data_IF_621278210254
#
_entry.id   IF_621278210254
#
_cell.length_a   1.000
_cell.length_b   1.000
_cell.length_c   1.000
_cell.angle_alpha   90.00
_cell.angle_beta   90.00
_cell.angle_gamma   90.00
#
_symmetry.space_group_name_H-M   'P 1'
#
loop_
_entity.id
_entity.type
_entity.pdbx_description
1 polymer ?
#
# COMPACT_ATOMS: atom_id res chain seq x y z
N UNK A 1 -26.63 46.24 -6.54
CA UNK A 1 -25.79 45.56 -6.85
C UNK A 1 -24.50 45.11 -5.58
N UNK A 2 -24.48 43.83 -5.30
CA UNK A 2 -23.53 43.31 -4.37
C UNK A 2 -23.65 42.55 -2.99
N UNK A 3 -24.84 41.28 -3.56
CA UNK A 3 -24.71 40.22 -2.70
C UNK A 3 -24.46 39.10 -4.03
N UNK A 4 -24.33 39.12 -4.68
CA UNK A 4 -24.25 38.10 -5.41
C UNK A 4 -22.57 37.15 -5.37
N UNK A 5 -21.82 38.00 -4.89
CA UNK A 5 -20.55 37.35 -5.18
C UNK A 5 -19.99 37.26 -3.67
N UNK A 6 -21.14 37.04 -3.18
CA UNK A 6 -20.45 36.29 -1.74
C UNK A 6 -20.83 34.88 -1.70
N UNK A 7 -21.94 34.82 -2.46
CA UNK A 7 -22.60 33.32 -2.66
C UNK A 7 -21.30 32.17 -3.73
N UNK A 8 -21.03 33.11 -4.66
CA UNK A 8 -19.80 32.58 -5.00
C UNK A 8 -18.52 31.56 -4.58
N UNK A 9 -18.18 32.50 -3.70
CA UNK A 9 -17.08 32.16 -2.64
C UNK A 9 -17.22 31.36 -1.93
N UNK A 10 -18.31 30.98 -1.24
CA UNK A 10 -18.83 29.98 -0.41
C UNK A 10 -18.97 28.06 -0.98
N UNK A 11 -18.95 28.52 -2.34
CA UNK A 11 -19.25 27.23 -3.26
C UNK A 11 -17.55 26.58 -3.46
N UNK A 12 -16.50 27.55 -3.69
CA UNK A 12 -15.67 27.54 -4.02
C UNK A 12 -14.84 26.78 -2.78
N UNK A 13 -15.04 26.73 -1.34
CA UNK A 13 -14.69 26.06 -0.47
C UNK A 13 -14.98 25.08 0.24
N UNK A 14 -16.11 24.37 0.00
CA UNK A 14 -16.31 23.61 -0.09
C UNK A 14 -16.02 21.83 -0.58
N UNK A 15 -15.30 22.73 -2.13
CA UNK A 15 -14.70 21.41 -3.19
C UNK A 15 -13.07 20.89 -2.79
N UNK A 16 -12.56 21.25 -2.18
CA UNK A 16 -10.84 20.85 -1.91
C UNK A 16 -10.95 20.20 -0.60
N UNK A 17 -11.67 19.28 -0.08
CA UNK A 17 -11.53 18.16 0.62
C UNK A 17 -10.08 17.35 -0.11
N UNK A 18 -9.22 17.69 -0.01
CA UNK A 18 -7.87 17.18 -0.16
C UNK A 18 -7.50 16.72 1.55
N UNK A 19 -7.42 15.40 1.85
CA UNK A 19 -7.34 14.74 3.18
C UNK A 19 -5.69 14.91 3.57
N UNK A 20 -5.50 16.41 3.91
CA UNK A 20 -4.08 16.95 3.71
C UNK A 20 -3.25 15.73 4.88
N UNK A 21 -3.71 14.79 5.46
CA UNK A 21 -2.92 13.66 6.07
C UNK A 21 -2.54 12.61 5.89
N UNK A 22 -3.07 12.25 4.55
CA UNK A 22 -2.67 11.28 3.96
C UNK A 22 -1.28 11.46 2.67
N UNK A 23 -1.33 12.92 2.52
CA UNK A 23 -0.40 13.98 1.49
C UNK A 23 0.83 13.53 2.26
N UNK A 24 0.86 13.78 3.62
CA UNK A 24 1.92 13.41 4.53
C UNK A 24 3.06 12.08 3.40
N UNK A 25 4.83 12.35 4.02
CA UNK A 25 5.25 11.29 3.75
C UNK A 25 4.86 10.36 5.06
N UNK A 26 5.87 9.20 4.66
CA UNK A 26 5.23 8.17 5.56
C UNK A 26 5.89 8.28 7.25
N UNK A 27 7.35 8.86 7.54
CA UNK A 27 8.30 9.59 8.44
C UNK A 27 7.23 10.43 9.40
N UNK A 28 6.66 11.52 8.80
CA UNK A 28 5.98 12.25 8.84
C UNK A 28 4.52 12.03 9.37
N UNK A 29 3.66 10.78 8.74
CA UNK A 29 2.51 10.23 9.56
C UNK A 29 3.12 9.34 10.84
N UNK A 30 3.99 8.61 10.96
CA UNK A 30 4.53 8.01 11.98
C UNK A 30 5.10 8.80 13.37
N UNK A 31 5.54 10.00 12.78
CA UNK A 31 5.94 10.78 13.70
C UNK A 31 4.32 11.42 14.46
N UNK A 32 3.60 11.90 13.96
CA UNK A 32 2.31 13.31 14.22
C UNK A 32 1.18 11.75 14.57
N UNK A 33 1.01 10.05 14.58
CA UNK A 33 0.07 9.40 14.47
C UNK A 33 0.51 8.27 15.69
N UNK A 34 -0.34 8.22 16.71
CA UNK A 34 -0.32 7.48 17.44
C UNK A 34 0.05 5.70 16.58
N UNK A 35 0.37 5.04 17.47
CA UNK A 35 0.28 3.59 17.11
C UNK A 35 -0.60 2.50 16.21
N UNK A 36 -1.76 2.95 17.46
CA UNK A 36 -2.90 2.43 17.30
C UNK A 36 -3.72 2.93 16.21
N UNK A 37 -3.18 4.09 16.01
CA UNK A 37 -4.26 4.64 14.42
C UNK A 37 -3.65 4.48 13.57
N UNK A 38 -2.37 4.09 13.15
CA UNK A 38 -1.61 3.55 11.99
C UNK A 38 -2.72 2.87 10.91
N UNK A 39 -3.54 1.67 11.66
CA UNK A 39 -3.67 0.48 10.67
C UNK A 39 -5.36 1.56 10.19
N UNK A 40 -5.72 2.73 10.57
CA UNK A 40 -7.14 3.08 10.46
C UNK A 40 -6.27 3.85 9.01
N UNK A 41 -5.05 4.23 9.31
CA UNK A 41 -4.69 5.15 8.23
C UNK A 41 -4.17 4.12 6.95
N UNK A 42 -3.56 3.71 7.25
CA UNK A 42 -3.49 2.30 6.49
C UNK A 42 -4.83 2.06 5.46
N UNK A 43 -6.08 1.51 5.96
CA UNK A 43 -6.98 1.35 5.40
C UNK A 43 -7.75 2.61 4.56
N UNK A 44 -7.38 3.52 5.30
CA UNK A 44 -7.60 4.92 4.64
C UNK A 44 -6.87 4.83 3.01
N UNK A 45 -5.84 4.54 2.99
CA UNK A 45 -4.82 4.90 1.90
C UNK A 45 -4.99 3.85 0.81
N UNK A 46 -5.66 2.85 1.41
CA UNK A 46 -6.22 1.54 0.64
C UNK A 46 -7.30 1.94 0.00
N UNK A 47 -8.61 2.40 0.54
CA UNK A 47 -9.63 3.01 0.13
C UNK A 47 -9.73 4.03 -1.08
N UNK A 48 -8.40 5.14 -0.96
CA UNK A 48 -8.14 5.98 -1.53
C UNK A 48 -7.14 5.57 -2.69
N UNK A 49 -6.80 4.65 -3.17
CA UNK A 49 -5.84 3.94 -4.12
C UNK A 49 -7.33 2.95 -4.72
N UNK A 50 -7.85 2.63 -4.31
CA UNK A 50 -9.28 1.55 -4.87
C UNK A 50 -9.82 2.55 -5.83
N UNK A 51 -10.48 3.99 -5.27
CA UNK A 51 -10.99 5.02 -5.42
C UNK A 51 -10.37 5.64 -7.10
N UNK A 52 -8.97 5.78 -6.69
CA UNK A 52 -8.06 6.18 -7.98
C UNK A 52 -8.03 5.29 -9.23
N UNK A 53 -7.71 3.89 -8.89
CA UNK A 53 -7.47 2.96 -9.81
C UNK A 53 -9.17 3.07 -10.45
N UNK A 54 -10.30 3.32 -10.02
CA UNK A 54 -11.74 3.18 -10.72
C UNK A 54 -11.67 4.09 -11.25
N UNK A 55 -10.74 5.77 -11.08
CA UNK A 55 -10.92 7.02 -12.06
C UNK A 55 -9.96 6.84 -12.87
N UNK A 56 -9.24 6.14 -13.16
CA UNK A 56 -8.17 5.90 -13.84
C UNK A 56 -6.45 6.48 -13.18
N UNK A 57 -6.79 7.15 -12.26
CA UNK A 57 -5.22 7.92 -11.43
C UNK A 57 -4.18 6.67 -10.94
N UNK A 58 -3.62 6.36 -11.97
CA UNK A 58 -3.34 4.67 -11.48
C UNK A 58 -1.69 5.23 -10.70
N UNK A 59 -1.01 6.59 -11.40
CA UNK A 59 0.11 6.94 -10.48
C UNK A 59 -0.06 7.16 -8.67
N UNK A 60 -0.83 8.08 -8.84
CA UNK A 60 -1.50 8.75 -7.53
C UNK A 60 -2.05 7.39 -6.62
N UNK A 61 -2.53 6.60 -7.47
CA UNK A 61 -3.03 4.32 -6.57
C UNK A 61 -1.97 4.04 -6.01
N UNK A 62 -0.67 4.23 -7.17
CA UNK A 62 0.49 3.77 -6.57
C UNK A 62 1.32 4.42 -5.56
N UNK A 63 1.34 5.37 -5.20
CA UNK A 63 1.64 6.53 -4.03
C UNK A 63 1.19 6.20 -2.79
N UNK A 64 -0.32 5.80 -3.27
CA UNK A 64 -1.14 5.65 -1.68
C UNK A 64 -0.98 4.35 -1.63
N UNK A 65 -0.63 3.15 -2.59
CA UNK A 65 -0.26 1.82 -1.99
C UNK A 65 1.24 1.86 -1.26
N UNK A 66 1.98 2.36 -1.93
CA UNK A 66 3.24 2.58 -1.30
C UNK A 66 3.46 2.88 -0.02
N UNK A 67 3.03 4.25 0.52
CA UNK A 67 2.86 4.63 1.82
C UNK A 67 1.94 3.59 2.59
N UNK A 68 1.14 2.84 2.48
CA UNK A 68 0.14 1.85 3.24
C UNK A 68 0.75 0.85 3.45
N UNK A 69 1.87 -0.06 2.23
CA UNK A 69 3.14 -1.12 2.38
C UNK A 69 3.84 -0.23 3.10
N UNK A 70 4.72 0.28 3.18
CA UNK A 70 5.87 1.12 3.94
C UNK A 70 5.11 1.21 5.87
N UNK A 71 4.29 1.86 5.81
CA UNK A 71 3.17 2.10 7.23
C UNK A 71 3.63 0.69 7.86
N UNK A 72 2.83 -0.51 6.97
CA UNK A 72 2.86 -1.70 7.58
C UNK A 72 4.04 -2.78 8.01
N UNK A 73 4.80 -2.57 7.13
CA UNK A 73 6.55 -2.52 7.52
C UNK A 73 7.06 -1.90 8.65
N UNK A 74 6.69 -0.84 8.84
CA UNK A 74 7.27 0.26 9.96
C UNK A 74 6.38 -0.50 11.39
N UNK A 75 5.45 -0.58 11.21
CA UNK A 75 4.60 -0.85 12.66
C UNK A 75 4.76 -2.79 12.93
N UNK A 76 5.68 -3.29 11.62
CA UNK A 76 6.32 -4.84 11.81
C UNK A 76 5.21 -5.77 11.52
N UNK A 77 3.91 -5.27 10.51
CA UNK A 77 3.44 -6.31 10.24
C UNK A 77 3.85 -6.63 8.39
N UNK A 78 5.23 -6.44 8.09
CA UNK A 78 5.46 -7.04 6.90
C UNK A 78 5.38 -8.30 6.42
N UNK A 79 5.60 -9.46 7.15
CA UNK A 79 4.94 -10.78 7.19
C UNK A 79 3.67 -10.89 7.41
N UNK A 80 2.54 -10.11 7.06
CA UNK A 80 0.98 -10.20 7.71
C UNK A 80 0.34 -10.38 6.22
N UNK A 81 -0.54 -10.98 6.18
CA UNK A 81 -1.64 -11.54 5.23
C UNK A 81 -1.92 -10.10 4.82
N UNK A 82 -2.61 -9.27 5.84
CA UNK A 82 -2.58 -7.93 5.19
C UNK A 82 -1.73 -7.42 4.56
N UNK A 83 -0.21 -7.29 4.86
CA UNK A 83 0.74 -6.98 3.42
C UNK A 83 0.94 -7.82 2.21
N UNK A 84 0.87 -8.42 2.42
CA UNK A 84 0.43 -9.55 1.12
C UNK A 84 -0.52 -9.31 0.62
N UNK A 85 -1.69 -8.74 0.62
CA UNK A 85 -3.08 -8.34 -0.07
C UNK A 85 -2.45 -7.22 -0.70
N UNK A 86 -1.57 -6.21 0.21
CA UNK A 86 -1.05 -4.95 -0.65
C UNK A 86 -0.13 -5.06 -1.64
N UNK A 87 0.59 -5.62 -1.49
CA UNK A 87 1.22 -6.14 -2.48
C UNK A 87 0.66 -6.58 -3.38
N UNK A 88 -0.61 -7.57 -3.45
CA UNK A 88 -1.28 -8.57 -4.95
C UNK A 88 -1.63 -6.65 -5.92
N UNK A 89 -2.39 -5.80 -4.50
CA UNK A 89 -3.04 -4.65 -5.67
C UNK A 89 -1.91 -3.92 -6.33
N UNK A 90 -0.82 -3.90 -5.68
CA UNK A 90 0.27 -3.46 -6.20
C UNK A 90 0.90 -4.02 -7.54
N UNK A 91 1.30 -5.27 -7.22
CA UNK A 91 1.15 -6.19 -8.63
C UNK A 91 0.72 -5.74 -9.96
N UNK A 92 -1.00 -6.05 -9.23
CA UNK A 92 -1.78 -5.75 -10.27
C UNK A 92 -1.97 -4.00 -10.87
N UNK A 93 -1.61 -3.54 -10.18
CA UNK A 93 -1.60 -1.91 -10.82
C UNK A 93 -0.10 -1.91 -11.48
N UNK A 94 0.99 -2.29 -10.73
CA UNK A 94 2.11 -2.26 -12.37
C UNK A 94 1.57 -3.24 -13.23
N UNK A 95 0.89 -4.00 -13.21
CA UNK A 95 0.35 -4.72 -14.61
C UNK A 95 -0.79 -3.78 -15.35
N UNK A 96 -1.40 -3.27 -14.88
CA UNK A 96 -1.88 -1.87 -15.31
C UNK A 96 -1.16 -1.04 -16.23
N UNK A 97 0.14 -0.26 -15.30
CA UNK A 97 0.83 0.53 -16.01
C UNK A 97 1.65 -0.19 -17.22
N UNK A 98 1.60 -1.36 -17.30
CA UNK A 98 2.49 -1.83 -18.38
C UNK A 98 3.98 -2.30 -17.57
N UNK A 99 4.17 -2.70 -16.28
CA UNK A 99 5.23 -2.54 -15.95
C UNK A 99 5.65 -4.00 -15.36
N UNK A 100 5.50 -4.89 -16.14
CA UNK A 100 5.69 -6.15 -15.93
C UNK A 100 6.57 -7.08 -14.84
N UNK A 101 7.94 -6.89 -14.79
CA UNK A 101 8.80 -6.91 -14.20
C UNK A 101 8.39 -7.11 -12.60
N UNK A 102 8.05 -5.67 -12.27
CA UNK A 102 7.94 -4.81 -11.04
C UNK A 102 6.70 -5.83 -10.37
N UNK A 103 5.63 -5.71 -11.38
CA UNK A 103 4.53 -6.85 -11.03
C UNK A 103 4.60 -8.42 -10.48
N UNK A 104 5.71 -9.39 -11.32
CA UNK A 104 5.75 -10.30 -10.92
C UNK A 104 6.21 -10.20 -9.53
N UNK A 105 7.36 -9.13 -9.40
CA UNK A 105 7.90 -8.93 -8.37
C UNK A 105 7.06 -8.92 -7.45
N UNK A 106 6.13 -7.84 -6.79
CA UNK A 106 5.54 -7.49 -6.00
C UNK A 106 4.10 -9.13 -5.51
N UNK A 107 4.16 -9.58 -6.51
CA UNK A 107 3.10 -11.01 -7.09
C UNK A 107 4.10 -12.04 -6.02
N UNK A 108 5.44 -11.99 -6.37
CA UNK A 108 5.82 -12.98 -5.89
C UNK A 108 6.41 -12.77 -4.23
N UNK A 109 6.72 -11.80 -3.96
CA UNK A 109 6.65 -11.63 -2.45
C UNK A 109 5.40 -11.74 -1.83
N UNK A 110 4.21 -11.71 -1.91
CA UNK A 110 3.08 -11.43 -1.47
C UNK A 110 2.76 -12.96 -1.29
N UNK A 111 3.01 -14.31 -2.68
CA UNK A 111 3.05 -15.62 -2.60
C UNK A 111 3.84 -15.67 -1.20
N UNK A 112 5.16 -15.40 -1.50
CA UNK A 112 5.79 -15.82 -0.17
C UNK A 112 5.40 -15.29 1.69
N UNK A 113 5.02 -14.43 1.84
CA UNK A 113 4.73 -13.56 2.94
C UNK A 113 2.84 -14.80 2.92
N UNK A 114 2.30 -15.04 2.07
CA UNK A 114 1.27 -16.02 2.49
C UNK A 114 1.71 -17.74 2.46
N UNK A 115 2.29 -18.30 1.88
CA UNK A 115 3.87 -19.47 2.48
C UNK A 115 3.70 -19.03 4.01
N UNK A 116 4.53 -18.15 4.15
CA UNK A 116 4.99 -17.53 4.99
C UNK A 116 3.75 -18.48 6.55
N UNK A 117 2.84 -17.48 6.23
CA UNK A 117 1.57 -17.03 7.27
C UNK A 117 0.98 -18.41 7.27
N UNK A 118 0.85 -19.34 6.30
CA UNK A 118 0.09 -20.81 6.23
C UNK A 118 0.95 -21.58 6.56
N UNK A 119 1.91 -21.38 6.63
CA UNK A 119 3.20 -23.03 7.13
C UNK A 119 3.08 -22.13 9.22
N UNK A 120 2.89 -21.01 8.99
CA UNK A 120 2.87 -20.83 10.50
C UNK A 120 1.90 -21.51 10.87
N UNK A 121 0.44 -21.15 10.46
CA UNK A 121 -0.88 -21.74 11.09
C UNK A 121 -0.70 -23.08 10.69
N UNK A 122 -0.27 -24.09 10.00
CA UNK A 122 0.58 -25.26 9.82
C UNK A 122 1.09 -25.56 11.54
N UNK A 123 2.66 -25.19 11.24
CA UNK A 123 3.25 -25.47 12.12
C UNK A 123 2.85 -25.17 13.81
N UNK A 124 1.43 -24.54 14.22
CA UNK A 124 0.67 -24.44 14.96
C UNK A 124 0.25 -25.95 15.41
N UNK A 125 0.37 -26.49 14.53
CA UNK A 125 -1.17 -27.85 14.28
C UNK A 125 0.21 -29.14 14.44
N UNK A 126 1.30 -29.20 13.38
CA UNK A 126 2.45 -29.81 13.44
C UNK A 126 3.76 -29.53 13.32
N UNK A 127 4.40 -29.84 13.95
CA UNK A 127 5.95 -29.72 13.70
C UNK A 127 6.48 -30.14 12.47
N UNK A 128 7.33 -29.62 11.65
CA UNK A 128 7.92 -29.80 10.80
C UNK A 128 9.11 -28.75 9.99
N UNK A 129 10.51 -28.65 9.88
CA UNK A 129 11.59 -28.18 9.12
C UNK A 129 11.16 -28.48 7.93
N UNK A 130 11.43 -27.11 7.43
CA UNK A 130 12.23 -26.98 6.15
C UNK A 130 12.32 -25.16 5.90
N UNK A 131 13.72 -24.82 5.26
CA UNK A 131 13.82 -23.60 4.98
C UNK A 131 14.47 -23.70 3.74
N UNK A 132 13.28 -23.05 2.55
CA UNK A 132 13.71 -23.06 1.23
C UNK A 132 13.88 -21.57 0.80
N UNK A 133 14.81 -21.60 0.74
CA UNK A 133 15.24 -20.17 0.15
C UNK A 133 14.46 -19.97 -1.54
N UNK A 134 14.12 -18.73 -1.95
CA UNK A 134 13.50 -18.47 -3.26
C UNK A 134 13.92 -18.27 -4.38
N UNK A 135 13.82 -19.00 -5.38
CA UNK A 135 14.28 -18.72 -6.37
C UNK A 135 14.92 -17.19 -7.23
N UNK A 136 16.01 -17.30 -7.84
CA UNK A 136 16.51 -15.66 -8.06
C UNK A 136 15.60 -15.28 -9.21
N UNK A 137 15.03 -14.47 -9.23
CA UNK A 137 14.48 -13.69 -10.29
C UNK A 137 15.65 -12.88 -11.21
N UNK A 138 16.03 -13.91 -12.23
CA UNK A 138 17.66 -13.23 -12.66
C UNK A 138 17.56 -12.38 -13.85
N UNK A 139 16.41 -11.28 -14.01
CA UNK A 139 16.41 -10.39 -15.39
C UNK A 139 15.27 -9.32 -14.69
N UNK A 140 14.84 -9.13 -13.89
CA UNK A 140 14.58 -8.07 -13.52
C UNK A 140 15.39 -7.55 -12.65
N UNK A 141 15.28 -5.80 -12.37
CA UNK A 141 16.06 -4.79 -11.42
C UNK A 141 14.88 -4.98 -10.23
N UNK A 142 15.99 -4.80 -9.26
CA UNK A 142 15.47 -4.69 -7.59
C UNK A 142 13.94 -3.31 -7.70
N UNK A 143 13.12 -3.51 -6.95
CA UNK A 143 12.75 -2.44 -7.13
C UNK A 143 13.38 -1.58 -5.50
N UNK A 144 14.02 0.06 -6.09
CA UNK A 144 15.01 0.49 -5.00
C UNK A 144 14.14 0.89 -3.91
N UNK A 145 12.81 1.22 -3.66
CA UNK A 145 12.01 1.76 -2.60
C UNK A 145 11.24 0.60 -1.71
N UNK A 146 11.14 -0.34 -1.58
CA UNK A 146 10.90 -1.94 -1.20
C UNK A 146 12.37 -2.60 -0.11
N UNK A 147 12.73 -2.16 1.00
CA UNK A 147 14.02 -2.59 1.97
C UNK A 147 13.18 -4.34 2.24
N UNK A 148 13.98 -5.04 1.88
CA UNK A 148 14.20 -6.37 2.51
C UNK A 148 14.34 -6.75 3.98
#
# INVERSE_FOLDING_TARGET
MKITHFALFFIISHGLWADTSLDQTVSEILEQTRLSRIPAVISQLEERSSQKVKTGDYLSAREDLKKAILLKQSIGMKDSEGNAQLLFQMANLETKLGHSCEALHYSSLAKQIVRKVNLRGEISSSTLNRGQTAGKWESCEEVSWLQD
#
